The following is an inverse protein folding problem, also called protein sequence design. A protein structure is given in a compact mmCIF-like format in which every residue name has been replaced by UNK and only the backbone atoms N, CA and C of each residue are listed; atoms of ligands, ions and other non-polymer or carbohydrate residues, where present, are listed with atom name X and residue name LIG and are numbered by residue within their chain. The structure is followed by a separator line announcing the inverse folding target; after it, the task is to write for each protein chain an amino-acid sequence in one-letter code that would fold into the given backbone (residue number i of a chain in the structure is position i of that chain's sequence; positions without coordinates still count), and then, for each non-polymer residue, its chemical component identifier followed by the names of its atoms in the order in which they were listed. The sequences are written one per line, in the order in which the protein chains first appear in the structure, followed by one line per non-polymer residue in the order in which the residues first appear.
data_IF_141435747887
#
_entry.id   IF_141435747887
#
_cell.length_a   1.000
_cell.length_b   1.000
_cell.length_c   1.000
_cell.angle_alpha   90.00
_cell.angle_beta   90.00
_cell.angle_gamma   90.00
#
_symmetry.space_group_name_H-M   'P 1'
#
loop_
_entity.id
_entity.type
_entity.pdbx_description
1 polymer ?
#
# COMPACT_ATOMS: atom_id res chain seq x y z
N UNK A 1 -2.88 -15.76 8.35
CA UNK A 1 -3.84 -14.59 7.86
C UNK A 1 -3.65 -13.01 7.62
N UNK A 2 -3.55 -12.39 7.14
CA UNK A 2 -2.82 -11.06 6.99
C UNK A 2 -3.10 -9.84 7.90
N UNK A 3 -1.81 -9.70 8.74
CA UNK A 3 -2.52 -8.32 9.89
C UNK A 3 -1.85 -7.34 9.21
N UNK A 4 -0.56 -7.36 7.67
CA UNK A 4 -0.51 -5.86 7.26
C UNK A 4 -1.96 -5.10 6.72
N UNK A 5 -1.72 -4.50 6.30
CA UNK A 5 -2.92 -3.42 5.60
C UNK A 5 -2.38 -2.44 4.79
N UNK A 6 -2.76 -2.26 3.32
CA UNK A 6 -1.98 -1.84 2.34
C UNK A 6 -3.38 -1.51 1.43
N UNK A 7 -3.21 -0.19 1.14
CA UNK A 7 -3.68 0.23 0.23
C UNK A 7 -3.25 0.92 -1.57
N UNK A 8 -3.87 0.51 -2.56
CA UNK A 8 -3.24 0.49 -3.69
C UNK A 8 -3.91 0.73 -4.62
N UNK A 9 -3.81 1.78 -5.58
CA UNK A 9 -4.21 1.79 -7.02
C UNK A 9 -3.80 1.77 -8.01
N UNK A 10 -4.34 0.39 -9.09
CA UNK A 10 -3.25 -0.46 -9.61
C UNK A 10 -3.94 -0.51 -11.36
N UNK A 11 -3.89 -0.61 -12.28
CA UNK A 11 -4.22 -1.11 -13.44
C UNK A 11 -3.35 -1.72 -14.26
N UNK A 12 -3.64 -3.39 -14.33
CA UNK A 12 -3.15 -4.60 -14.87
C UNK A 12 -1.74 -4.66 -13.58
N UNK A 13 -0.41 -4.40 -14.06
CA UNK A 13 0.80 -4.37 -13.39
C UNK A 13 1.37 -3.18 -13.11
N UNK A 14 0.76 -2.10 -13.64
CA UNK A 14 1.16 -0.35 -13.06
C UNK A 14 0.06 -0.10 -11.72
N UNK A 15 0.68 0.97 -10.90
CA UNK A 15 0.74 0.99 -9.85
C UNK A 15 0.91 2.69 -9.86
N UNK A 16 -0.70 3.16 -9.67
CA UNK A 16 -0.29 4.72 -9.28
C UNK A 16 -0.26 5.23 -8.16
N UNK A 17 -0.17 4.54 -6.75
CA UNK A 17 0.30 4.61 -5.75
C UNK A 17 -0.14 3.34 -4.85
N UNK A 18 1.12 3.21 -4.08
CA UNK A 18 0.61 2.19 -3.01
C UNK A 18 0.83 2.83 -1.41
N UNK A 19 -0.39 2.38 -0.21
CA UNK A 19 -0.15 2.85 1.13
C UNK A 19 0.48 1.73 1.33
N UNK A 20 1.34 1.27 2.83
CA UNK A 20 1.44 0.54 3.31
C UNK A 20 0.74 1.76 5.19
N UNK A 21 -0.05 0.94 6.00
CA UNK A 21 -0.28 1.90 7.16
C UNK A 21 -0.47 1.05 8.12
N UNK A 22 -0.92 1.47 9.19
CA UNK A 22 -1.75 0.36 10.51
C UNK A 22 -3.16 0.33 10.06
N UNK A 23 -3.29 1.61 9.73
CA UNK A 23 -4.74 1.72 9.29
C UNK A 23 -5.53 0.82 8.65
N UNK A 24 -6.71 0.39 9.87
CA UNK A 24 -7.81 -1.25 9.22
C UNK A 24 -8.87 0.31 8.50
N UNK A 25 -9.59 -0.68 7.82
CA UNK A 25 -10.83 0.17 7.16
C UNK A 25 -11.82 0.88 7.81
N UNK A 26 -11.89 1.43 8.85
CA UNK A 26 -12.37 2.19 10.27
C UNK A 26 -12.64 3.49 10.06
N UNK A 27 -13.53 4.06 10.55
CA UNK A 27 -13.63 5.78 10.47
C UNK A 27 -13.06 5.97 12.11
N UNK A 28 -12.61 5.17 12.66
CA UNK A 28 -12.08 5.56 13.94
C UNK A 28 -10.25 6.06 13.18
N UNK A 29 -9.81 5.16 12.02
CA UNK A 29 -8.50 5.27 11.49
C UNK A 29 -8.29 6.20 10.93
N UNK A 30 -9.76 6.46 9.50
CA UNK A 30 -9.58 7.31 8.69
C UNK A 30 -10.18 8.26 9.07
N UNK A 31 -10.63 8.69 9.96
CA UNK A 31 -12.07 9.85 10.29
C UNK A 31 -13.01 9.60 9.49
N UNK A 32 -14.33 10.18 9.33
CA UNK A 32 -15.19 10.66 9.30
C UNK A 32 -15.69 12.40 9.93
N UNK A 33 -16.16 12.89 8.51
CA UNK A 33 -16.78 14.07 8.37
C UNK A 33 -18.04 14.28 9.59
N UNK A 34 -18.11 15.61 10.48
CA UNK A 34 -19.03 15.79 10.73
C UNK A 34 -19.42 17.33 11.63
N UNK A 35 -20.06 18.13 11.84
CA UNK A 35 -20.54 19.25 11.92
C UNK A 35 -20.77 19.77 10.76
N UNK A 36 -22.06 19.14 9.77
CA UNK A 36 -22.21 20.12 8.40
C UNK A 36 -21.04 19.73 7.99
N UNK A 37 -19.99 18.62 7.60
CA UNK A 37 -18.93 18.52 6.81
C UNK A 37 -17.68 19.95 7.03
N UNK A 38 -17.56 20.28 8.39
CA UNK A 38 -16.88 21.20 8.54
C UNK A 38 -15.98 20.76 9.68
N UNK A 39 -15.94 19.86 10.08
CA UNK A 39 -14.76 19.13 10.81
C UNK A 39 -14.82 17.09 10.74
N UNK A 40 -13.56 17.46 10.53
CA UNK A 40 -12.80 15.88 10.40
C UNK A 40 -12.56 15.07 11.53
N UNK A 41 -13.25 14.14 12.11
CA UNK A 41 -12.72 13.33 13.53
C UNK A 41 -12.22 12.12 13.36
N UNK A 42 -11.04 12.15 14.02
CA UNK A 42 -10.36 10.84 14.14
C UNK A 42 -10.42 10.80 15.79
N UNK A 43 -10.20 8.78 15.33
CA UNK A 43 -10.20 8.01 16.76
C UNK A 43 -9.01 7.88 17.46
N UNK A 44 -8.32 7.40 16.46
CA UNK A 44 -7.00 6.27 16.69
C UNK A 44 -5.73 7.04 16.37
N UNK A 45 -4.54 6.98 16.73
CA UNK A 45 -3.47 7.33 15.99
C UNK A 45 -3.08 6.29 15.16
N UNK A 46 -2.19 6.39 13.74
CA UNK A 46 -2.45 5.44 12.48
C UNK A 46 -0.97 6.25 12.20
N UNK A 47 -0.40 5.12 11.58
CA UNK A 47 0.78 6.25 10.27
C UNK A 47 1.09 5.23 9.26
N UNK A 48 1.75 5.08 8.20
CA UNK A 48 1.36 4.51 7.13
C UNK A 48 2.64 5.70 6.29
N UNK A 49 3.52 4.65 5.32
CA UNK A 49 4.31 5.05 3.94
C UNK A 49 3.58 5.39 2.56
N UNK A 50 3.66 6.32 1.80
CA UNK A 50 2.99 6.27 0.86
C UNK A 50 4.11 6.26 -0.44
N UNK A 51 4.23 5.50 -1.09
CA UNK A 51 4.85 5.97 -2.16
C UNK A 51 4.14 5.89 -3.58
N UNK A 52 4.30 7.23 -4.20
CA UNK A 52 3.93 7.85 -5.67
C UNK A 52 5.10 7.92 -6.16
N UNK A 53 4.42 7.60 -7.72
CA UNK A 53 5.13 8.12 -9.14
C UNK A 53 5.51 9.76 -8.78
N UNK A 54 6.77 10.11 -8.82
CA UNK A 54 7.91 11.04 -9.10
C UNK A 54 7.50 11.49 -10.23
N UNK A 55 6.58 12.66 -10.36
CA UNK A 55 7.49 13.73 -11.32
C UNK A 55 7.93 15.38 -10.64
N UNK A 56 8.91 14.75 -9.77
CA UNK A 56 9.06 16.11 -8.71
C UNK A 56 10.88 16.32 -9.01
N UNK A 57 10.99 17.42 -9.26
CA UNK A 57 12.42 17.42 -9.25
C UNK A 57 13.47 17.20 -8.08
N UNK A 58 14.55 17.05 -8.29
CA UNK A 58 15.14 16.57 -7.21
C UNK A 58 15.04 17.09 -6.26
N UNK A 59 14.23 16.49 -5.26
CA UNK A 59 14.32 17.33 -4.02
C UNK A 59 15.66 17.43 -3.19
N UNK A 60 15.79 18.48 -2.34
CA UNK A 60 17.52 18.83 -1.72
C UNK A 60 17.22 17.79 -0.42
N UNK A 61 18.45 16.86 -0.19
CA UNK A 61 18.77 15.97 0.22
C UNK A 61 18.52 16.40 1.78
N UNK A 62 17.34 15.92 2.65
CA UNK A 62 16.95 16.50 4.31
C UNK A 62 18.14 15.73 4.81
N UNK A 63 19.15 15.86 5.72
CA UNK A 63 20.09 15.51 5.69
C UNK A 63 20.08 16.52 7.46
N UNK A 64 20.00 15.74 8.72
CA UNK A 64 19.94 16.40 9.75
C UNK A 64 21.26 16.24 10.82
N UNK A 65 22.48 15.44 9.49
CA UNK A 65 23.70 15.22 10.04
C UNK A 65 24.83 15.88 9.07
N UNK A 66 25.57 16.16 9.54
CA UNK A 66 26.82 16.89 9.01
C UNK A 66 27.19 16.27 7.67
N UNK A 67 26.66 16.18 6.59
CA UNK A 67 27.35 15.81 5.04
C UNK A 67 28.67 14.65 5.37
N UNK A 68 28.08 13.41 4.74
CA UNK A 68 28.44 12.79 4.19
C UNK A 68 28.00 12.96 2.87
N UNK A 69 29.19 13.48 2.24
CA UNK A 69 28.71 13.39 0.63
C UNK A 69 28.33 12.13 -0.25
N UNK A 70 27.21 11.74 -0.32
CA UNK A 70 26.98 10.61 -1.10
C UNK A 70 27.32 10.75 -2.35
N UNK A 71 27.75 10.06 -3.19
CA UNK A 71 28.03 10.49 -4.69
C UNK A 71 26.40 10.54 -5.48
N UNK A 72 25.47 10.58 -4.93
CA UNK A 72 24.44 11.11 -5.75
C UNK A 72 24.48 12.74 -5.94
N UNK A 73 25.68 13.77 -5.55
CA UNK A 73 25.76 14.95 -6.30
C UNK A 73 25.89 15.16 -7.68
N UNK A 74 25.72 13.32 -8.62
CA UNK A 74 25.45 13.82 -9.70
C UNK A 74 24.38 13.73 -11.01
N UNK A 75 23.16 13.43 -9.81
CA UNK A 75 21.88 13.88 -10.13
C UNK A 75 21.52 15.56 -9.97
N UNK A 76 21.96 15.91 -11.35
CA UNK A 76 21.59 17.55 -11.52
C UNK A 76 20.25 17.96 -11.31
N UNK A 77 20.29 19.02 -10.45
CA UNK A 77 19.11 19.79 -9.94
C UNK A 77 18.42 20.40 -11.14
N UNK A 78 17.05 20.30 -10.96
CA UNK A 78 16.14 20.08 -12.65
C UNK A 78 16.15 19.32 -13.93
N UNK A 79 16.73 17.70 -13.26
CA UNK A 79 16.15 16.89 -14.38
C UNK A 79 14.90 16.56 -13.70
N UNK A 80 13.47 16.43 -14.22
CA UNK A 80 12.30 15.63 -14.05
C UNK A 80 12.44 14.47 -14.67
N UNK A 81 13.31 13.42 -12.99
CA UNK A 81 12.95 11.94 -13.46
C UNK A 81 11.28 11.52 -12.74
N UNK A 82 11.19 10.95 -14.30
CA UNK A 82 9.88 10.01 -14.00
C UNK A 82 9.98 8.87 -13.63
N UNK A 83 9.17 8.33 -12.49
CA UNK A 83 9.09 7.25 -12.26
C UNK A 83 8.11 6.41 -12.72
N UNK A 84 7.87 5.30 -12.82
CA UNK A 84 6.84 4.37 -12.66
C UNK A 84 6.48 3.16 -12.17
N UNK A 85 5.97 3.53 -11.48
CA UNK A 85 5.66 2.35 -10.33
C UNK A 85 4.92 1.30 -10.99
N UNK A 86 5.56 0.03 -10.94
CA UNK A 86 4.92 -1.48 -11.31
C UNK A 86 4.96 -2.80 -10.56
N UNK A 87 4.08 -3.52 -10.58
CA UNK A 87 4.82 -4.56 -9.54
C UNK A 87 5.55 -5.75 -10.07
N UNK A 88 5.91 -6.39 -9.24
CA UNK A 88 7.21 -7.27 -8.96
C UNK A 88 6.60 -7.90 -10.43
N UNK A 89 5.67 -8.60 -10.43
CA UNK A 89 5.20 -9.41 -11.88
C UNK A 89 5.05 -8.74 -13.49
N UNK A 90 5.23 -7.59 -13.11
CA UNK A 90 5.54 -6.37 -14.50
C UNK A 90 6.60 -7.39 -15.47
N UNK A 91 6.09 -7.63 -16.79
CA UNK A 91 6.71 -7.79 -17.80
C UNK A 91 7.55 -7.06 -18.87
N UNK A 92 7.23 -5.94 -18.97
CA UNK A 92 7.90 -4.85 -19.83
C UNK A 92 6.70 -4.25 -20.85
N UNK A 93 6.64 -3.29 -21.25
CA UNK A 93 6.16 -2.91 -22.14
C UNK A 93 6.67 -2.95 -23.03
N UNK A 94 6.96 -3.01 -25.07
CA UNK A 94 8.87 -3.12 -26.05
C UNK A 94 8.80 -1.16 -25.99
N UNK A 95 7.79 -0.12 -25.44
CA UNK A 95 8.11 0.91 -25.81
C UNK A 95 8.85 1.44 -24.25
N UNK A 96 10.00 1.30 -24.40
CA UNK A 96 10.94 2.02 -23.35
C UNK A 96 10.64 3.47 -23.88
N UNK A 97 9.99 4.37 -22.42
CA UNK A 97 10.05 5.72 -22.03
C UNK A 97 11.62 5.89 -21.87
N UNK A 98 12.55 6.53 -22.42
CA UNK A 98 14.05 6.67 -21.94
C UNK A 98 14.34 7.34 -20.91
N UNK A 99 13.31 8.32 -20.66
CA UNK A 99 12.98 8.72 -19.76
C UNK A 99 12.36 8.44 -18.23
N UNK A 100 12.37 7.58 -18.11
CA UNK A 100 11.27 6.93 -17.22
C UNK A 100 11.38 5.67 -16.15
N UNK A 101 11.97 5.92 -14.91
CA UNK A 101 13.09 5.15 -14.20
C UNK A 101 11.70 4.19 -13.42
N UNK A 102 11.79 2.94 -14.03
CA UNK A 102 10.94 1.54 -13.07
C UNK A 102 10.97 1.49 -11.90
N UNK A 103 10.27 1.51 -11.06
CA UNK A 103 10.75 1.48 -9.58
C UNK A 103 9.53 0.16 -9.57
N UNK A 104 9.68 -1.29 -9.21
CA UNK A 104 9.18 -2.30 -9.14
C UNK A 104 8.53 -2.28 -7.65
N UNK A 105 7.44 -2.27 -7.23
CA UNK A 105 6.88 -2.68 -5.84
C UNK A 105 6.68 -4.05 -5.10
N UNK A 106 7.32 -4.64 -4.11
CA UNK A 106 6.81 -5.75 -3.88
C UNK A 106 5.02 -5.62 -3.23
N UNK A 107 3.80 -5.70 -4.07
CA UNK A 107 2.65 -6.16 -3.58
C UNK A 107 2.39 -7.68 -3.08
N UNK A 108 1.83 -7.34 -2.17
CA UNK A 108 1.98 -8.82 -1.56
C UNK A 108 0.96 -9.86 -1.23
N UNK A 109 0.35 -9.15 -2.61
CA UNK A 109 -0.88 -9.91 -2.77
C UNK A 109 -1.19 -10.23 -3.98
N UNK A 110 -1.99 -11.09 -5.10
CA UNK A 110 -2.09 -11.09 -6.12
C UNK A 110 -3.12 -9.93 -6.88
N UNK A 111 -2.50 -9.85 -8.06
CA UNK A 111 -3.85 -8.53 -8.56
C UNK A 111 -4.39 -9.08 -9.82
N UNK A 112 -5.03 -9.22 -10.54
CA UNK A 112 -6.50 -8.69 -9.93
C UNK A 112 -6.75 -9.32 -8.43
N UNK A 113 -7.46 -8.67 -7.31
CA UNK A 113 -8.16 -9.47 -6.53
C UNK A 113 -9.16 -10.46 -6.94
N UNK A 114 -9.51 -11.76 -6.57
CA UNK A 114 -10.39 -13.18 -6.36
C UNK A 114 -11.56 -12.58 -5.87
N UNK A 115 -12.28 -12.31 -6.50
CA UNK A 115 -14.59 -11.93 -6.04
C UNK A 115 -14.26 -13.25 -4.90
N UNK A 116 -14.66 -13.03 -3.78
CA UNK A 116 -15.61 -14.08 -3.19
C UNK A 116 -16.76 -14.93 -3.83
N UNK A 117 -16.50 -16.51 -3.70
CA UNK A 117 -17.66 -17.17 -4.45
C UNK A 117 -18.88 -16.90 -3.53
N UNK A 118 -19.73 -17.60 -4.13
CA UNK A 118 -21.19 -17.36 -3.63
C UNK A 118 -22.04 -18.02 -1.98
N UNK A 119 -20.71 -19.45 -1.61
CA UNK A 119 -20.54 -19.73 -0.42
C UNK A 119 -19.48 -19.16 0.65
N UNK A 120 -18.63 -18.11 -0.02
CA UNK A 120 -17.27 -17.75 0.42
C UNK A 120 -18.45 -16.45 1.26
N UNK A 121 -17.71 -16.35 3.06
CA UNK A 121 -18.27 -16.12 4.45
C UNK A 121 -16.99 -15.06 4.45
N UNK A 122 -17.10 -13.29 4.96
CA UNK A 122 -15.64 -13.02 6.05
C UNK A 122 -15.99 -13.64 7.20
N UNK A 123 -14.85 -14.08 7.78
CA UNK A 123 -13.88 -14.13 8.75
C UNK A 123 -14.99 -13.05 9.94
N UNK A 124 -15.76 -14.20 11.05
CA UNK A 124 -15.69 -12.81 12.24
C UNK A 124 -15.65 -14.00 13.04
N UNK A 125 -14.92 -13.53 13.98
CA UNK A 125 -14.48 -14.13 15.31
C UNK A 125 -15.33 -14.36 16.18
N UNK A 126 -16.53 -13.65 16.25
CA UNK A 126 -17.65 -13.86 17.00
C UNK A 126 -18.41 -15.23 16.69
N UNK A 127 -18.22 -15.71 15.38
CA UNK A 127 -19.02 -16.49 14.62
C UNK A 127 -18.41 -18.28 15.34
N UNK A 128 -19.48 -19.10 15.02
CA UNK A 128 -18.87 -20.35 15.45
C UNK A 128 -19.00 -21.11 14.09
N UNK A 129 -17.92 -21.94 14.03
CA UNK A 129 -17.53 -22.40 12.59
C UNK A 129 -17.45 -24.10 13.08
N UNK A 130 -17.98 -25.04 12.73
CA UNK A 130 -18.07 -26.24 13.62
C UNK A 130 -17.13 -27.18 12.33
N UNK A 131 -16.89 -26.25 10.91
CA UNK A 131 -16.07 -27.36 10.08
C UNK A 131 -14.65 -27.09 10.74
N UNK A 132 -13.60 -28.72 10.66
CA UNK A 132 -12.66 -28.15 11.20
C UNK A 132 -11.72 -27.64 10.74
N UNK A 133 -10.56 -26.84 11.43
CA UNK A 133 -9.75 -26.75 10.98
C UNK A 133 -8.36 -27.27 10.11
N UNK A 134 -6.99 -26.65 9.49
CA UNK A 134 -5.82 -27.58 9.00
C UNK A 134 -5.04 -28.30 10.39
N UNK A 135 -5.88 -27.85 11.62
CA UNK A 135 -5.32 -28.42 13.09
C UNK A 135 -6.69 -29.68 13.21
N UNK A 136 -7.51 -29.94 13.12
CA UNK A 136 -8.40 -30.54 12.91
C UNK A 136 -9.08 -29.79 14.57
N UNK A 137 -9.40 -29.00 14.72
CA UNK A 137 -10.17 -27.85 15.41
C UNK A 137 -11.15 -27.35 15.01
N UNK A 138 -12.49 -26.83 15.96
CA UNK A 138 -13.17 -25.81 15.64
C UNK A 138 -13.15 -24.57 16.54
N UNK A 139 -13.99 -23.59 15.80
CA UNK A 139 -13.65 -22.06 16.31
C UNK A 139 -14.98 -21.86 16.66
N UNK A 140 -15.44 -21.21 17.97
CA UNK A 140 -14.42 -21.10 19.03
C UNK A 140 -13.39 -22.85 19.48
N UNK A 141 -12.44 -22.62 20.13
CA UNK A 141 -12.15 -24.18 20.50
C UNK A 141 -12.92 -23.93 22.15
N UNK A 142 -13.77 -25.34 21.99
CA UNK A 142 -14.32 -25.74 23.35
C UNK A 142 -12.89 -26.42 24.22
N UNK A 143 -12.71 -25.25 25.72
CA UNK A 143 -12.16 -25.38 26.08
C UNK A 143 -12.45 -26.90 27.09
#
# INVERSE_FOLDING_TARGET
MPHIKTFTRYNGQNIAWFLLTSSNLSKAAWGALQKNNTQLMIRSYELGVLFLPKTLQSVPQFSCTDKSRSNLDKLALGKNIKTKLVTLCWKGDEEKDPSAEVVRLPVPYQVPPQLYGPEDVPWSWDRRYTKKDVYGSVWPRHG
#
